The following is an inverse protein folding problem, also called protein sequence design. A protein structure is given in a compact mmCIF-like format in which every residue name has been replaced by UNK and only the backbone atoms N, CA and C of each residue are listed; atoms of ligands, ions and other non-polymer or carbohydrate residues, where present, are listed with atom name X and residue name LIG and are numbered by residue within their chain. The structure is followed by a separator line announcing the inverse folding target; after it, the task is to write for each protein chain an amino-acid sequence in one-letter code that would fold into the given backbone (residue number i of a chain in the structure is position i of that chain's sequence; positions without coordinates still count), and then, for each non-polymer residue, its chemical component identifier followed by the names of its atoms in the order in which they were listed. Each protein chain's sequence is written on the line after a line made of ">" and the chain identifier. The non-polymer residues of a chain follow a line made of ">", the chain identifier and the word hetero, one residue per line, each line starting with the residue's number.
data_IF_424756225498
#
_entry.id   IF_424756225498
#
_cell.length_a   1.000
_cell.length_b   1.000
_cell.length_c   1.000
_cell.angle_alpha   90.00
_cell.angle_beta   90.00
_cell.angle_gamma   90.00
#
_symmetry.space_group_name_H-M   'P 1'
#
loop_
_entity.id
_entity.type
_entity.pdbx_description
1 polymer ?
#
# COMPACT_ATOMS: atom_id res chain seq x y z
N UNK A 1 -14.11 -11.30 -12.10
CA UNK A 1 -13.39 -9.64 -12.40
C UNK A 1 -12.56 -8.99 -11.58
N UNK A 2 -11.51 -8.35 -11.63
CA UNK A 2 -11.63 -7.49 -10.70
C UNK A 2 -12.03 -6.13 -10.57
N UNK A 3 -13.44 -5.89 -10.70
CA UNK A 3 -14.04 -4.69 -11.09
C UNK A 3 -14.11 -3.98 -12.25
N UNK A 4 -14.64 -2.70 -12.53
CA UNK A 4 -14.53 -2.23 -13.48
C UNK A 4 -13.50 -1.86 -14.29
N UNK A 5 -12.60 -1.44 -13.30
CA UNK A 5 -11.32 -1.14 -13.77
C UNK A 5 -10.10 -1.87 -13.86
N UNK A 6 -10.03 -3.25 -13.34
CA UNK A 6 -9.60 -4.23 -12.67
C UNK A 6 -8.65 -4.25 -11.42
N UNK A 7 -9.34 -3.05 -11.08
CA UNK A 7 -8.21 -2.76 -9.58
C UNK A 7 -9.29 -3.23 -8.31
N UNK A 8 -9.87 -4.29 -8.47
CA UNK A 8 -10.90 -4.25 -6.90
C UNK A 8 -10.08 -5.43 -5.96
N UNK A 9 -8.74 -6.19 -6.46
CA UNK A 9 -7.69 -6.96 -6.05
C UNK A 9 -7.02 -6.07 -5.65
N UNK A 10 -6.17 -5.19 -5.76
CA UNK A 10 -5.51 -4.58 -5.66
C UNK A 10 -6.04 -3.28 -4.56
N UNK A 11 -6.93 -3.01 -4.76
CA UNK A 11 -6.97 -2.26 -3.43
C UNK A 11 -7.36 -2.95 -2.53
N UNK A 12 -7.94 -4.12 -2.03
CA UNK A 12 -8.19 -5.14 -1.17
C UNK A 12 -6.21 -5.41 -0.21
N UNK A 13 -5.83 -5.81 -1.50
CA UNK A 13 -4.31 -5.59 -1.47
C UNK A 13 -3.65 -4.60 -0.49
N UNK A 14 -3.42 -3.72 -0.93
CA UNK A 14 -3.03 -2.46 -0.46
C UNK A 14 -3.52 -1.98 0.58
N UNK A 15 -4.69 -2.03 0.54
CA UNK A 15 -5.83 -1.81 2.05
C UNK A 15 -5.26 -3.10 3.15
N UNK A 16 -5.22 -4.00 2.96
CA UNK A 16 -4.70 -5.21 3.68
C UNK A 16 -3.35 -5.31 4.46
N UNK A 17 -2.43 -4.93 3.64
CA UNK A 17 -1.41 -5.32 3.33
C UNK A 17 -0.07 -4.97 4.75
N UNK A 18 -0.28 -3.19 5.14
CA UNK A 18 0.03 -2.76 6.66
C UNK A 18 -0.76 -3.61 7.43
N UNK A 19 -2.28 -4.66 7.86
CA UNK A 19 -1.91 -4.52 8.31
C UNK A 19 -1.32 -5.82 9.11
N UNK A 20 -1.04 -6.49 8.16
CA UNK A 20 0.36 -7.81 8.49
C UNK A 20 1.85 -7.64 8.37
N UNK A 21 1.98 -5.99 7.81
CA UNK A 21 3.29 -6.07 7.16
C UNK A 21 3.73 -5.49 8.88
N UNK A 22 5.38 -5.71 9.22
CA UNK A 22 6.31 -4.78 9.87
C UNK A 22 6.20 -3.30 9.52
N UNK A 23 6.65 -2.34 10.01
CA UNK A 23 6.75 -0.98 10.19
C UNK A 23 8.63 -1.45 8.89
N UNK A 24 8.70 -0.24 8.19
CA UNK A 24 10.03 -0.77 7.85
C UNK A 24 9.57 -1.54 6.52
N UNK A 25 9.28 -2.49 6.53
CA UNK A 25 8.85 -3.81 5.04
C UNK A 25 8.27 -2.86 4.02
N UNK A 26 8.69 -3.60 3.08
CA UNK A 26 8.25 -3.16 1.39
C UNK A 26 7.20 -3.54 0.59
N UNK A 27 6.61 -3.54 0.04
CA UNK A 27 5.41 -4.39 -0.74
C UNK A 27 5.61 -3.66 -2.02
N UNK A 28 5.34 -4.49 -2.98
CA UNK A 28 5.42 -4.18 -4.36
C UNK A 28 4.59 -5.03 -4.95
N UNK A 29 3.78 -4.89 -5.71
CA UNK A 29 3.17 -5.31 -7.15
C UNK A 29 3.40 -5.15 -8.02
N UNK A 30 3.10 -6.27 -8.97
CA UNK A 30 3.54 -6.32 -10.42
C UNK A 30 1.88 -6.14 -11.10
N UNK A 31 2.02 -5.14 -12.19
CA UNK A 31 0.59 -4.59 -12.46
C UNK A 31 0.58 -4.61 -13.95
N UNK A 32 -0.56 -4.51 -14.47
CA UNK A 32 -0.91 -4.04 -15.71
C UNK A 32 -0.69 -2.89 -16.47
N UNK A 33 0.00 -2.96 -17.44
CA UNK A 33 0.30 -1.93 -18.01
C UNK A 33 -0.92 -0.75 -17.72
N UNK A 34 -0.36 0.91 -17.81
CA UNK A 34 -1.73 1.92 -17.33
C UNK A 34 -2.06 1.98 -15.76
N UNK A 35 -1.85 1.07 -15.08
CA UNK A 35 -2.56 0.82 -14.15
C UNK A 35 -1.36 1.81 -12.79
N UNK A 36 -0.17 1.54 -12.98
CA UNK A 36 0.76 2.24 -11.94
C UNK A 36 0.46 3.12 -11.33
N UNK A 37 -0.17 4.67 -12.26
CA UNK A 37 -0.25 5.89 -11.38
C UNK A 37 -1.19 5.71 -10.38
N UNK A 38 -2.74 4.96 -10.26
CA UNK A 38 -3.38 5.04 -9.42
C UNK A 38 -2.95 4.33 -8.44
N UNK A 39 -2.34 3.04 -8.59
CA UNK A 39 -1.63 2.16 -7.71
C UNK A 39 -1.17 2.98 -6.79
N UNK A 40 -0.17 3.72 -7.13
CA UNK A 40 1.13 4.56 -6.63
C UNK A 40 0.29 5.79 -5.50
N UNK A 41 -0.80 5.94 -6.05
CA UNK A 41 -1.59 7.03 -4.98
C UNK A 41 -2.55 6.02 -4.27
N UNK A 42 -2.97 4.64 -4.39
CA UNK A 42 -3.94 3.87 -3.43
C UNK A 42 -2.46 3.74 -2.29
N UNK A 43 -0.87 3.41 -2.58
CA UNK A 43 0.22 3.22 -1.57
C UNK A 43 -0.33 4.27 -0.98
N UNK A 44 0.24 5.36 -1.35
CA UNK A 44 0.17 6.69 -0.31
C UNK A 44 -0.91 7.03 0.45
N UNK A 45 -1.77 6.97 -0.02
CA UNK A 45 -3.20 6.79 0.53
C UNK A 45 -3.46 6.00 1.92
N UNK A 46 -2.51 4.91 1.74
CA UNK A 46 -2.63 3.76 2.88
C UNK A 46 -1.32 3.71 3.80
N UNK A 47 -0.40 4.59 3.66
CA UNK A 47 0.34 4.75 4.84
C UNK A 47 1.52 4.77 4.17
N UNK A 48 1.83 3.84 2.98
CA UNK A 48 3.42 3.92 2.25
C UNK A 48 3.95 5.05 2.19
N UNK A 49 4.93 4.89 2.28
CA UNK A 49 6.02 6.33 1.66
C UNK A 49 6.83 5.69 0.64
N UNK A 50 7.77 6.71 0.05
CA UNK A 50 8.78 6.08 -0.46
C UNK A 50 8.38 5.09 -1.65
N UNK A 51 7.44 5.59 -2.18
CA UNK A 51 6.23 5.02 -3.06
C UNK A 51 6.89 5.38 -4.46
N UNK A 52 7.79 4.34 -4.75
CA UNK A 52 8.54 4.17 -6.57
C UNK A 52 7.56 3.29 -7.51
N UNK A 53 7.82 3.55 -8.68
CA UNK A 53 7.42 3.03 -10.05
C UNK A 53 8.48 2.26 -10.83
N UNK A 54 8.40 1.15 -10.93
CA UNK A 54 10.01 0.59 -11.88
C UNK A 54 8.57 0.39 -13.10
N UNK A 55 9.69 0.68 -14.25
CA UNK A 55 9.18 -0.08 -15.71
C UNK A 55 10.46 -1.37 -15.93
N UNK A 56 9.29 -2.46 -16.96
CA UNK A 56 10.18 -3.10 -17.39
C UNK A 56 10.84 -3.07 -18.40
N UNK A 57 11.46 -3.85 -18.50
CA UNK A 57 12.58 -3.89 -19.96
C UNK A 57 12.00 -3.02 -21.46
N UNK A 58 10.77 -3.39 -21.74
CA UNK A 58 10.11 -2.59 -22.44
C UNK A 58 9.53 -1.29 -22.25
N UNK A 59 10.01 -0.27 -20.71
CA UNK A 59 10.10 0.76 -20.69
C UNK A 59 8.18 0.98 -20.15
N UNK A 60 7.90 -0.06 -19.95
CA UNK A 60 6.52 -0.25 -19.45
C UNK A 60 6.28 -0.19 -17.74
N UNK A 61 5.53 1.03 -17.20
CA UNK A 61 5.20 0.51 -15.47
C UNK A 61 4.54 -0.59 -15.03
N UNK A 62 5.34 -1.35 -14.25
CA UNK A 62 4.73 -2.50 -14.39
C UNK A 62 4.71 -3.06 -12.64
N UNK A 63 5.67 -2.21 -12.01
CA UNK A 63 6.06 -2.36 -10.42
C UNK A 63 5.87 -1.40 -9.68
N UNK A 64 4.81 -1.21 -9.13
CA UNK A 64 4.55 -0.40 -7.72
C UNK A 64 5.39 -0.88 -6.44
N UNK A 65 6.21 -0.11 -5.38
CA UNK A 65 6.80 -0.67 -4.42
C UNK A 65 6.00 0.36 -3.16
N UNK A 66 6.48 0.39 -2.03
CA UNK A 66 6.40 1.46 -1.24
C UNK A 66 6.59 0.68 0.30
N UNK A 67 7.34 1.64 1.06
CA UNK A 67 7.50 1.30 2.71
C UNK A 67 6.87 1.40 3.77
N UNK A 68 6.21 0.76 4.35
CA UNK A 68 5.33 1.02 5.27
C UNK A 68 6.15 1.66 6.27
N UNK A 69 5.47 3.00 6.40
CA UNK A 69 6.57 4.07 7.74
C UNK A 69 5.77 3.59 8.99
N UNK A 70 4.35 3.19 9.42
CA UNK A 70 3.95 2.76 10.41
C UNK A 70 2.61 1.88 10.56
N UNK A 71 2.99 0.50 11.23
CA UNK A 71 1.72 -0.13 11.46
C UNK A 71 0.87 0.81 11.48
N UNK A 72 -0.45 0.47 11.17
CA UNK A 72 -1.86 0.64 11.71
C UNK A 72 -1.89 0.35 13.01
N UNK A 73 -2.61 1.68 13.84
CA UNK A 73 -2.58 1.05 15.55
C UNK A 73 -3.84 0.82 15.63
N UNK A 74 -3.99 -0.16 16.09
CA UNK A 74 -4.85 -0.92 16.95
C UNK A 74 -5.27 -0.36 18.36
N UNK A 75 -6.45 0.54 18.52
CA UNK A 75 -6.27 0.87 20.34
C UNK A 75 -7.13 0.03 20.71
N UNK A 76 -6.32 -0.69 22.19
CA UNK A 76 -7.01 -1.10 22.81
C UNK A 76 -8.23 -0.45 23.48
N UNK A 77 -9.14 -1.54 23.97
CA UNK A 77 -10.27 -0.86 24.86
C UNK A 77 -9.41 -0.13 26.22
N UNK A 78 -10.32 1.36 26.13
CA UNK A 78 -9.24 2.24 27.67
C UNK A 78 -7.99 3.02 26.87
N UNK A 79 -7.47 2.91 25.77
CA UNK A 79 -6.70 3.66 25.22
C UNK A 79 -7.31 4.67 24.93
N UNK A 80 -6.74 6.02 25.92
CA UNK A 80 -6.81 7.29 25.92
C UNK A 80 -6.43 8.05 24.64
N UNK A 81 -5.57 7.50 23.59
CA UNK A 81 -4.96 8.08 22.51
C UNK A 81 -3.10 8.46 22.82
N UNK A 82 -2.65 9.18 21.46
CA UNK A 82 -1.68 9.63 22.02
C UNK A 82 -1.19 10.25 23.25
N UNK A 83 -0.38 9.77 23.45
CA UNK A 83 0.41 10.23 25.12
C UNK A 83 -0.41 9.69 26.33
N UNK A 84 -1.27 8.84 26.17
CA UNK A 84 -1.99 8.21 26.96
C UNK A 84 -0.96 6.66 27.48
N UNK A 85 -1.04 6.55 28.68
CA UNK A 85 -0.39 4.94 28.69
C UNK A 85 -1.16 3.98 28.92
N UNK A 86 -1.47 3.33 28.09
CA UNK A 86 -2.62 2.04 27.88
C UNK A 86 -1.75 0.98 28.65
#
# INVERSE_FOLDING_TARGET
>A
DGGADGLDLVRRLVAGAPKVMRPQGVFALELMAGQAPVVAEMFESHGFVDVRIAKDLGKIERVVSGVLKERPRRRPPGDLGPGAVA
#
